data_IF_855959673973
#
_entry.id   IF_855959673973
#
_cell.length_a   1.000
_cell.length_b   1.000
_cell.length_c   1.000
_cell.angle_alpha   90.00
_cell.angle_beta   90.00
_cell.angle_gamma   90.00
#
_symmetry.space_group_name_H-M   'P 1'
#
loop_
_entity.id
_entity.type
_entity.pdbx_description
1 polymer ?
#
# COMPACT_ATOMS: atom_id res chain seq x y z
N UNK A 1 45.36 1.54 -34.53
CA UNK A 1 44.15 1.43 -34.67
C UNK A 1 43.11 0.40 -33.87
N UNK A 2 42.77 0.96 -33.21
CA UNK A 2 41.61 0.33 -32.38
C UNK A 2 40.25 0.32 -32.64
N UNK A 3 39.31 -0.49 -33.14
CA UNK A 3 37.85 -0.54 -33.83
C UNK A 3 37.06 -0.09 -31.72
N UNK A 4 36.22 1.00 -32.01
CA UNK A 4 35.23 1.50 -30.47
C UNK A 4 33.87 1.07 -30.55
N UNK A 5 33.44 -0.04 -31.28
CA UNK A 5 32.29 -0.47 -30.80
C UNK A 5 31.69 -1.93 -30.55
N UNK A 6 31.96 -1.96 -29.23
CA UNK A 6 31.22 -3.46 -28.37
C UNK A 6 30.39 -2.94 -28.43
N UNK A 7 29.09 -3.20 -29.12
CA UNK A 7 27.83 -3.06 -29.07
C UNK A 7 27.73 -4.10 -27.98
N UNK A 8 27.09 -3.93 -26.88
CA UNK A 8 26.43 -5.21 -26.10
C UNK A 8 24.72 -5.07 -26.92
N UNK A 9 24.42 -6.81 -26.59
CA UNK A 9 23.61 -6.64 -27.39
C UNK A 9 21.86 -6.78 -26.15
N UNK A 10 21.28 -5.76 -27.10
CA UNK A 10 19.73 -5.93 -26.43
C UNK A 10 18.77 -6.45 -27.10
N UNK A 11 19.27 -7.86 -25.98
CA UNK A 11 18.10 -8.98 -26.13
C UNK A 11 17.65 -8.96 -25.11
N UNK A 12 17.26 -8.23 -24.24
CA UNK A 12 16.04 -8.17 -22.73
C UNK A 12 14.95 -7.80 -23.07
N UNK A 13 14.86 -7.08 -24.25
CA UNK A 13 13.33 -6.07 -24.27
C UNK A 13 12.25 -7.01 -23.85
N UNK A 14 12.01 -8.18 -25.07
CA UNK A 14 10.35 -8.99 -24.97
C UNK A 14 10.33 -9.77 -23.79
N UNK A 15 11.69 -9.95 -22.77
CA UNK A 15 10.77 -10.49 -21.81
C UNK A 15 10.90 -9.83 -20.46
N UNK A 16 11.49 -8.43 -20.56
CA UNK A 16 11.19 -7.37 -19.30
C UNK A 16 9.78 -6.99 -19.76
N UNK A 17 9.05 -6.69 -21.12
CA UNK A 17 7.93 -6.18 -21.44
C UNK A 17 6.69 -6.69 -21.28
N UNK A 18 6.93 -8.60 -21.17
CA UNK A 18 5.96 -9.76 -20.42
C UNK A 18 5.84 -9.38 -18.67
N UNK A 19 7.22 -9.54 -18.46
CA UNK A 19 7.10 -9.71 -16.88
C UNK A 19 6.38 -8.10 -16.13
N UNK A 20 6.78 -6.71 -17.18
CA UNK A 20 6.01 -5.65 -16.75
C UNK A 20 4.33 -5.66 -17.03
N UNK A 21 3.84 -6.22 -17.89
CA UNK A 21 2.68 -6.33 -18.09
C UNK A 21 2.32 -7.45 -16.97
N UNK A 22 2.61 -8.70 -16.54
CA UNK A 22 2.28 -9.37 -15.71
C UNK A 22 1.57 -8.52 -14.23
N UNK A 23 3.17 -7.97 -13.64
CA UNK A 23 3.10 -6.71 -12.23
C UNK A 23 1.98 -6.30 -12.40
N UNK A 24 1.19 -5.79 -13.82
CA UNK A 24 0.35 -4.18 -14.12
C UNK A 24 -0.89 -5.04 -13.86
N UNK A 25 -0.79 -6.17 -14.44
CA UNK A 25 -1.95 -6.83 -14.37
C UNK A 25 -2.40 -7.56 -12.26
N UNK A 26 -1.32 -7.89 -12.17
CA UNK A 26 -1.20 -8.18 -10.99
C UNK A 26 -1.77 -6.67 -9.52
N UNK A 27 -0.93 -5.94 -10.38
CA UNK A 27 -1.47 -4.33 -9.12
C UNK A 27 -2.79 -4.03 -9.87
N UNK A 28 -3.33 -4.32 -10.83
CA UNK A 28 -4.63 -3.55 -10.92
C UNK A 28 -5.68 -4.83 -10.36
N UNK A 29 -5.75 -6.08 -10.25
CA UNK A 29 -6.40 -6.79 -9.57
C UNK A 29 -6.06 -6.32 -7.54
N UNK A 30 -4.93 -6.42 -6.99
CA UNK A 30 -4.99 -5.65 -6.26
C UNK A 30 -6.06 -4.38 -6.08
N UNK A 31 -5.98 -3.49 -6.92
CA UNK A 31 -6.64 -2.05 -7.08
C UNK A 31 -7.98 -2.18 -7.05
N UNK A 32 -8.40 -3.09 -7.53
CA UNK A 32 -9.85 -3.74 -7.70
C UNK A 32 -10.55 -4.19 -6.28
N UNK A 33 -9.51 -5.07 -5.54
CA UNK A 33 -10.20 -5.81 -4.45
C UNK A 33 -9.77 -4.90 -3.31
N UNK A 34 -8.88 -3.93 -3.20
CA UNK A 34 -9.19 -2.53 -2.16
C UNK A 34 -10.12 -1.90 -2.70
N UNK A 35 -10.42 -1.60 -3.72
CA UNK A 35 -11.48 -0.63 -3.99
C UNK A 35 -12.93 -1.36 -3.71
N UNK A 36 -13.07 -2.36 -4.25
CA UNK A 36 -14.33 -3.24 -3.67
C UNK A 36 -14.47 -3.02 -1.75
N UNK A 37 -13.31 -3.31 -1.34
CA UNK A 37 -12.93 -3.07 0.51
C UNK A 37 -13.64 -1.81 1.09
N UNK A 38 -12.55 -0.72 0.11
CA UNK A 38 -13.02 0.83 0.36
C UNK A 38 -14.40 1.42 -0.24
N UNK A 39 -15.10 0.56 -0.96
CA UNK A 39 -16.59 1.14 -1.38
C UNK A 39 -17.08 0.63 -0.08
N UNK A 40 -16.80 -0.65 0.44
CA UNK A 40 -17.70 -1.14 1.52
C UNK A 40 -17.76 -0.81 3.20
N UNK A 41 -17.04 -0.71 3.31
CA UNK A 41 -16.43 -0.72 4.86
C UNK A 41 -15.42 0.91 4.89
N UNK A 42 -14.89 1.10 3.88
CA UNK A 42 -14.04 2.22 3.61
C UNK A 42 -12.78 2.23 4.27
N UNK A 43 -12.25 1.27 4.72
CA UNK A 43 -11.10 0.72 4.69
C UNK A 43 -10.61 -0.77 4.22
N UNK A 44 -9.73 -1.18 3.81
CA UNK A 44 -8.98 -2.45 3.64
C UNK A 44 -7.58 -2.94 4.10
N UNK A 45 -7.60 -3.74 4.96
CA UNK A 45 -6.07 -4.09 5.04
C UNK A 45 -5.23 -5.50 4.76
N UNK A 46 -4.49 -5.24 4.16
CA UNK A 46 -3.66 -6.52 3.33
C UNK A 46 -2.26 -6.92 4.37
N UNK A 47 -2.27 -8.50 4.49
CA UNK A 47 -0.87 -9.01 4.95
C UNK A 47 -0.01 -8.96 3.56
N UNK A 48 1.44 -9.16 3.44
CA UNK A 48 2.52 -8.87 2.94
C UNK A 48 3.49 -9.77 3.38
N UNK A 49 3.97 -10.67 2.16
CA UNK A 49 5.37 -11.06 2.44
C UNK A 49 6.89 -10.88 2.68
N UNK A 50 6.96 -9.99 1.87
CA UNK A 50 7.93 -9.19 1.70
C UNK A 50 7.55 -7.52 0.81
N UNK A 51 9.25 -6.75 1.13
CA UNK A 51 9.04 -5.19 1.22
C UNK A 51 8.24 -5.21 -0.79
N UNK A 52 8.58 -6.14 -1.49
CA UNK A 52 8.14 -5.98 -3.11
C UNK A 52 6.71 -6.01 -2.87
N UNK A 53 5.84 -6.45 -2.53
CA UNK A 53 4.63 -6.90 -2.70
C UNK A 53 4.02 -5.96 -1.72
N UNK A 54 4.46 -5.27 -0.27
CA UNK A 54 4.19 -4.21 0.69
C UNK A 54 4.20 -2.87 -0.29
N UNK A 55 5.23 -2.87 -1.35
CA UNK A 55 5.34 -1.72 -2.27
C UNK A 55 4.25 -1.79 -3.15
N UNK A 56 3.94 -2.93 -3.73
CA UNK A 56 2.87 -3.03 -4.74
C UNK A 56 1.54 -2.94 -4.38
N UNK A 57 1.42 -3.40 -2.82
CA UNK A 57 -0.17 -3.17 -2.60
C UNK A 57 -0.22 -1.37 -2.14
N UNK A 58 0.95 -0.99 -1.38
CA UNK A 58 0.61 0.96 -1.47
C UNK A 58 0.45 1.39 -2.93
N UNK A 59 0.62 0.81 -3.78
CA UNK A 59 0.40 1.20 -5.07
C UNK A 59 -1.14 0.84 -5.67
N UNK A 60 -1.46 -0.26 -5.37
CA UNK A 60 -2.90 -0.40 -5.62
C UNK A 60 -3.92 0.25 -5.00
N UNK A 61 -3.15 0.50 -4.00
CA UNK A 61 -3.84 1.51 -2.58
C UNK A 61 -4.69 2.58 -3.26
N UNK A 62 -3.17 3.10 -3.77
CA UNK A 62 -3.22 4.90 -4.37
C UNK A 62 -4.12 4.83 -6.16
N UNK A 63 -4.11 3.97 -6.79
CA UNK A 63 -4.54 3.34 -7.83
C UNK A 63 -6.59 3.31 -7.36
N UNK A 64 -6.77 2.47 -6.37
CA UNK A 64 -8.16 2.08 -6.04
C UNK A 64 -8.85 3.26 -5.31
N UNK A 65 -7.99 4.33 -4.33
CA UNK A 65 -8.28 5.48 -4.39
C UNK A 65 -8.68 6.66 -5.77
N UNK A 66 -7.80 6.67 -6.84
CA UNK A 66 -7.98 7.37 -8.04
C UNK A 66 -9.34 6.54 -8.71
N UNK A 67 -9.23 5.20 -8.59
CA UNK A 67 -10.79 4.75 -9.54
C UNK A 67 -12.03 5.40 -8.71
N UNK A 68 -11.95 5.41 -7.47
CA UNK A 68 -13.06 5.23 -6.50
C UNK A 68 -13.23 7.68 -6.41
N UNK A 69 -12.61 7.82 -6.50
CA UNK A 69 -12.68 9.11 -6.80
C UNK A 69 -12.26 9.84 -5.71
N UNK A 70 -11.79 8.75 -4.16
CA UNK A 70 -11.11 9.69 -3.15
C UNK A 70 -10.26 9.37 -2.84
N UNK A 71 -9.17 10.69 -1.75
CA UNK A 71 -8.51 10.33 -0.87
C UNK A 71 -8.20 8.70 0.07
N UNK A 72 -7.17 8.31 -0.55
CA UNK A 72 -6.60 7.33 0.59
C UNK A 72 -5.38 7.49 1.02
N UNK A 73 -5.54 6.90 2.92
CA UNK A 73 -4.01 7.12 3.08
C UNK A 73 -3.99 5.64 3.61
N UNK A 74 -2.44 5.51 3.56
CA UNK A 74 -1.91 4.22 3.31
C UNK A 74 -1.00 3.83 4.64
N UNK A 75 -0.91 3.07 5.97
CA UNK A 75 -0.20 3.04 6.89
C UNK A 75 0.00 1.77 7.14
N UNK A 76 1.18 1.40 6.94
CA UNK A 76 2.01 -0.20 8.02
C UNK A 76 0.97 -0.23 9.62
N UNK A 77 0.76 -1.06 9.80
CA UNK A 77 0.06 -1.50 11.12
C UNK A 77 1.09 -2.35 11.95
N UNK A 78 0.68 -2.58 13.50
CA UNK A 78 1.63 -3.00 14.30
C UNK A 78 1.93 -4.48 14.02
N UNK A 79 0.72 -4.98 13.43
CA UNK A 79 1.00 -6.67 12.80
C UNK A 79 1.43 -6.35 11.67
N UNK A 80 2.58 -5.63 10.77
CA UNK A 80 3.07 -5.94 9.77
C UNK A 80 2.31 -5.71 8.76
N UNK A 81 0.70 -5.62 8.71
CA UNK A 81 0.21 -5.28 7.49
C UNK A 81 0.24 -3.84 6.83
N UNK A 82 -0.64 -3.75 5.76
CA UNK A 82 -0.64 -2.49 5.13
C UNK A 82 -2.23 -2.15 5.03
N UNK A 83 -2.59 -1.16 5.58
CA UNK A 83 -4.01 -0.62 6.20
C UNK A 83 -4.35 0.25 5.27
N UNK A 84 -4.82 0.79 4.32
CA UNK A 84 -5.49 1.66 3.15
C UNK A 84 -7.24 2.00 3.67
N UNK A 85 -7.22 3.17 3.68
CA UNK A 85 -8.36 4.32 4.46
C UNK A 85 -8.49 5.26 3.54
N UNK A 86 -10.17 5.89 3.69
CA UNK A 86 -10.57 6.76 3.08
C UNK A 86 -9.98 7.56 3.82
N UNK A 87 -10.00 8.93 3.16
CA UNK A 87 -8.85 9.69 3.77
C UNK A 87 -9.59 11.27 3.51
N UNK A 88 -11.20 11.09 3.88
CA UNK A 88 -12.22 12.14 4.04
C UNK A 88 -11.97 13.05 5.50
N UNK A 89 -12.33 14.10 5.62
CA UNK A 89 -12.04 15.39 6.69
C UNK A 89 -13.49 14.93 7.78
N UNK A 90 -12.60 14.13 8.64
CA UNK A 90 -13.84 13.57 9.52
C UNK A 90 -14.21 12.12 9.05
N UNK A 91 -13.07 11.76 8.35
CA UNK A 91 -13.57 9.79 8.35
C UNK A 91 -13.37 8.80 9.10
N UNK A 92 -13.32 7.96 9.05
CA UNK A 92 -13.36 6.49 10.12
C UNK A 92 -11.82 6.41 10.38
N UNK A 93 -11.19 6.26 9.59
CA UNK A 93 -9.95 6.38 9.73
C UNK A 93 -9.22 7.65 10.71
N UNK A 94 -9.49 8.74 10.51
CA UNK A 94 -9.02 9.71 11.54
C UNK A 94 -9.50 9.40 12.80
N UNK A 95 -10.93 8.85 12.89
CA UNK A 95 -11.59 8.82 14.54
C UNK A 95 -11.09 7.81 14.81
N UNK A 96 -10.66 6.73 14.44
CA UNK A 96 -9.57 5.44 14.72
C UNK A 96 -8.95 5.75 14.97
N UNK A 97 -8.24 6.87 14.40
CA UNK A 97 -6.46 7.39 14.63
C UNK A 97 -6.37 8.09 16.36
N UNK A 98 -7.45 9.14 16.09
CA UNK A 98 -8.21 9.91 17.23
C UNK A 98 -8.14 8.67 18.70
N UNK A 99 -9.35 8.02 18.16
CA UNK A 99 -9.27 6.87 19.41
C UNK A 99 -8.38 5.63 20.09
N UNK A 100 -7.29 5.06 18.88
CA UNK A 100 -6.20 4.49 18.56
C UNK A 100 -4.70 5.43 19.40
N UNK A 101 -4.50 6.27 19.57
CA UNK A 101 -4.05 7.83 19.67
C UNK A 101 -4.76 7.87 21.19
N UNK A 102 -5.82 8.12 21.59
CA UNK A 102 -6.47 8.11 23.20
C UNK A 102 -6.02 7.37 23.46
N UNK A 103 -6.42 6.19 23.31
CA UNK A 103 -5.96 4.84 23.98
C UNK A 103 -4.31 4.54 24.35
N UNK A 104 -3.67 4.77 23.44
CA UNK A 104 -2.40 4.56 23.91
C UNK A 104 -1.80 5.99 24.45
N UNK A 105 -2.19 7.07 24.50
CA UNK A 105 -1.93 8.14 25.16
C UNK A 105 -2.19 8.01 26.93
N UNK A 106 -3.58 7.18 27.17
CA UNK A 106 -3.65 6.48 28.57
C UNK A 106 -3.39 5.52 28.57
N UNK A 107 -3.08 4.78 27.91
CA UNK A 107 -2.00 3.25 28.22
C UNK A 107 -0.61 4.06 28.62
N UNK A 108 -0.35 4.87 27.76
CA UNK A 108 0.90 5.61 28.52
C UNK A 108 0.99 6.41 29.62
N UNK A 109 0.02 6.81 29.86
CA UNK A 109 -0.27 8.08 31.19
C UNK A 109 -0.42 7.30 32.38
N UNK A 110 -1.13 5.62 32.00
CA UNK A 110 -1.65 5.01 33.23
C UNK A 110 -0.95 3.56 33.16
N UNK A 111 0.17 3.27 32.36
CA UNK A 111 0.51 2.05 32.38
C UNK A 111 2.14 1.89 33.21
N UNK A 112 2.53 3.05 33.52
CA UNK A 112 3.40 3.19 33.90
C UNK A 112 3.51 3.45 35.66
N UNK A 113 2.64 2.48 35.89
CA UNK A 113 3.25 1.95 37.89
C UNK A 113 3.74 0.73 37.82
N UNK A 114 5.49 0.64 38.08
CA UNK A 114 6.79 -0.45 38.19
C UNK A 114 5.94 -0.91 39.92
N UNK A 115 5.35 -1.58 39.93
CA UNK A 115 5.41 -2.59 40.44
C UNK A 115 6.53 -3.59 40.84
#
# INVERSE_FOLDING_TARGET
MSDPHRVRPITSAPTAKARQRAQEAETARLADLIASDLRRQQWAKLSYTDEEERAAIKRAARRAGKEIGVKVAVRTTRDGAVMAAIDEEGGPLRDRLDEARLRNAIDDAFGDDPR
#
